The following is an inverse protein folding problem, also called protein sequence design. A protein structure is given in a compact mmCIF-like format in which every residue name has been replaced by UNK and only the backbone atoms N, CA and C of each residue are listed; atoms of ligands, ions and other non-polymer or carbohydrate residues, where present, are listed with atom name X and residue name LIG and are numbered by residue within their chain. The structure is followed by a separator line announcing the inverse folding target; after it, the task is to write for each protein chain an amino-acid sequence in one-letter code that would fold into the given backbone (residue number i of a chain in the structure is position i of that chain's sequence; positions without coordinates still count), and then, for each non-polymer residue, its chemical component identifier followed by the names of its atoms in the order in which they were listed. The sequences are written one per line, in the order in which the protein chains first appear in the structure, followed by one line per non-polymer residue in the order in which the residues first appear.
data_IF_801342494112
#
_entry.id   IF_801342494112
#
_cell.length_a   1.000
_cell.length_b   1.000
_cell.length_c   1.000
_cell.angle_alpha   90.00
_cell.angle_beta   90.00
_cell.angle_gamma   90.00
#
_symmetry.space_group_name_H-M   'P 1'
#
loop_
_entity.id
_entity.type
_entity.pdbx_description
1 polymer ?
#
# COMPACT_ATOMS: atom_id res chain seq x y z
N UNK A 1 -30.15 -10.56 -8.43
CA UNK A 1 -28.88 -9.13 -8.92
C UNK A 1 -30.07 -8.72 -10.32
N UNK A 2 -29.59 -7.56 -10.06
CA UNK A 2 -30.32 -6.90 -11.25
C UNK A 2 -29.78 -6.98 -12.37
N UNK A 3 -30.58 -6.73 -13.68
CA UNK A 3 -29.88 -6.54 -14.94
C UNK A 3 -29.07 -5.93 -15.34
N UNK A 4 -28.96 -4.72 -14.77
CA UNK A 4 -28.05 -3.24 -14.73
C UNK A 4 -26.80 -3.31 -15.15
N UNK A 5 -25.99 -3.42 -15.92
CA UNK A 5 -24.83 -3.31 -16.55
C UNK A 5 -24.35 -2.40 -15.20
N UNK A 6 -22.42 -2.65 -14.80
CA UNK A 6 -21.65 -1.28 -14.76
C UNK A 6 -21.20 -0.81 -15.57
N UNK A 7 -20.90 0.43 -15.13
CA UNK A 7 -20.61 1.41 -15.71
C UNK A 7 -19.11 0.62 -16.39
N UNK A 8 -18.23 0.20 -15.44
CA UNK A 8 -17.08 -0.32 -15.73
C UNK A 8 -16.72 -1.78 -15.64
N UNK A 9 -15.83 -2.58 -16.08
CA UNK A 9 -15.52 -4.18 -15.31
C UNK A 9 -14.23 -4.13 -15.34
N UNK A 10 -13.55 -4.17 -14.04
CA UNK A 10 -11.62 -4.40 -14.02
C UNK A 10 -10.84 -5.40 -13.08
N UNK A 11 -9.86 -6.25 -13.14
CA UNK A 11 -10.10 -7.39 -12.49
C UNK A 11 -9.44 -6.35 -10.67
N UNK A 12 -8.80 -5.36 -10.61
CA UNK A 12 -8.70 -4.58 -9.01
C UNK A 12 -9.29 -3.65 -9.25
N UNK A 13 -10.19 -3.28 -7.94
CA UNK A 13 -10.92 -1.91 -7.64
C UNK A 13 -10.23 -1.58 -6.67
N UNK A 14 -9.66 -0.29 -6.86
CA UNK A 14 -9.21 0.68 -5.58
C UNK A 14 -10.00 2.01 -5.42
N UNK A 15 -9.86 2.05 -4.24
CA UNK A 15 -10.73 3.21 -3.48
C UNK A 15 -9.85 3.71 -2.32
N UNK A 16 -9.39 5.08 -2.93
CA UNK A 16 -8.35 6.19 -2.43
C UNK A 16 -7.19 6.01 -2.74
N UNK A 17 -6.50 7.04 -3.48
CA UNK A 17 -5.45 7.29 -3.64
C UNK A 17 -4.75 8.03 -2.84
N UNK A 18 -4.57 7.88 -1.21
CA UNK A 18 -3.59 7.92 -0.89
C UNK A 18 -1.90 6.80 -1.31
N UNK A 19 -1.10 6.83 -0.01
CA UNK A 19 -0.03 5.85 -0.60
C UNK A 19 -0.33 4.54 -0.86
N UNK A 20 -1.42 3.94 -0.30
CA UNK A 20 -1.54 2.11 -0.21
C UNK A 20 -2.36 2.21 -1.34
N UNK A 21 -3.38 3.11 -1.18
CA UNK A 21 -3.81 2.93 -2.72
C UNK A 21 -3.49 2.92 -4.14
N UNK A 22 -2.70 3.37 -3.80
CA UNK A 22 -1.54 4.01 -5.32
C UNK A 22 -0.30 3.28 -5.56
N UNK A 23 0.15 2.26 -4.00
CA UNK A 23 0.67 1.14 -4.52
C UNK A 23 0.26 0.03 -4.83
N UNK A 24 -1.35 0.04 -4.61
CA UNK A 24 -1.75 -1.41 -4.89
C UNK A 24 -2.50 -1.15 -6.55
N UNK A 25 -2.65 -0.21 -6.82
CA UNK A 25 -2.79 0.20 -8.25
C UNK A 25 -1.80 -0.17 -9.26
N UNK A 26 -0.34 0.60 -8.15
CA UNK A 26 0.69 0.55 -9.95
C UNK A 26 1.16 -1.07 -9.40
N UNK A 27 1.13 -1.70 -8.63
CA UNK A 27 1.29 -2.96 -8.65
C UNK A 27 0.50 -3.72 -9.63
N UNK A 28 -1.08 -3.72 -8.60
CA UNK A 28 -1.62 -4.32 -9.79
C UNK A 28 -1.32 -4.17 -11.32
N UNK A 29 -0.89 -3.14 -12.17
CA UNK A 29 -1.07 -2.33 -13.29
C UNK A 29 0.41 -3.15 -14.13
N UNK A 30 1.38 -3.38 -13.03
CA UNK A 30 2.47 -3.78 -13.27
C UNK A 30 2.16 -5.30 -13.15
N UNK A 31 1.18 -6.24 -13.16
CA UNK A 31 1.14 -7.80 -12.99
C UNK A 31 0.23 -7.68 -14.10
N UNK A 32 -0.14 -6.79 -14.77
CA UNK A 32 -1.04 -6.95 -16.03
C UNK A 32 -2.58 -7.05 -15.93
N UNK A 33 -2.84 -6.63 -14.65
CA UNK A 33 -4.41 -6.38 -14.35
C UNK A 33 -4.71 -4.90 -14.95
N UNK A 34 -6.10 -5.28 -15.25
CA UNK A 34 -6.47 -3.96 -15.29
C UNK A 34 -7.03 -3.11 -13.62
N UNK A 35 -7.19 -2.04 -13.73
CA UNK A 35 -6.86 -1.32 -12.73
C UNK A 35 -8.25 -0.24 -12.63
N UNK A 36 -8.64 0.17 -11.95
CA UNK A 36 -9.61 1.15 -11.81
C UNK A 36 -9.20 1.61 -10.25
N UNK A 37 -8.49 2.94 -9.97
CA UNK A 37 -8.29 3.67 -8.91
C UNK A 37 -9.44 5.14 -9.11
N UNK A 38 -10.07 4.94 -7.47
CA UNK A 38 -11.44 5.88 -7.17
C UNK A 38 -10.88 6.98 -6.07
N UNK A 39 -10.96 7.89 -6.06
CA UNK A 39 -10.71 9.24 -5.14
C UNK A 39 -11.98 9.89 -4.67
N UNK A 40 -11.99 9.71 -3.75
CA UNK A 40 -13.55 10.65 -3.11
C UNK A 40 -13.23 12.73 -3.13
N UNK A 41 -12.11 12.77 -3.19
CA UNK A 41 -11.09 14.33 -3.78
C UNK A 41 -11.10 14.68 -4.92
N UNK A 42 -11.02 16.02 -5.16
CA UNK A 42 -10.49 16.40 -6.66
C UNK A 42 -9.28 16.16 -6.89
N UNK A 43 -8.50 15.63 -6.02
CA UNK A 43 -6.72 15.43 -6.30
C UNK A 43 -6.43 14.00 -5.36
N UNK A 44 -5.56 13.60 -6.22
CA UNK A 44 -4.78 11.96 -5.58
C UNK A 44 -3.48 12.29 -4.70
N UNK A 45 -3.32 11.32 -4.13
CA UNK A 45 -2.15 11.48 -2.68
C UNK A 45 -2.56 11.23 -1.61
N UNK A 46 -3.98 11.87 -1.34
CA UNK A 46 -4.16 11.61 0.12
C UNK A 46 -2.97 12.41 1.10
N UNK A 47 -2.70 12.33 2.84
CA UNK A 47 -2.24 12.93 3.20
C UNK A 47 -0.31 12.67 2.72
N UNK A 48 -0.32 11.84 2.13
CA UNK A 48 1.14 11.29 1.63
C UNK A 48 1.51 12.86 0.97
N UNK A 49 0.72 12.74 0.12
CA UNK A 49 0.86 14.12 -1.17
C UNK A 49 1.20 15.48 -0.31
N UNK A 50 1.08 15.67 1.27
CA UNK A 50 1.37 17.09 1.97
C UNK A 50 1.94 16.75 2.88
N UNK A 51 3.20 15.53 2.97
CA UNK A 51 3.81 15.15 3.97
C UNK A 51 5.60 15.88 3.10
N UNK A 52 6.77 15.80 4.43
CA UNK A 52 7.60 16.30 3.90
C UNK A 52 8.02 15.12 2.85
N UNK A 53 7.84 14.35 2.75
CA UNK A 53 8.09 13.22 1.85
C UNK A 53 9.29 12.55 1.75
N UNK A 54 9.38 12.06 3.44
CA UNK A 54 10.49 11.26 4.23
C UNK A 54 9.57 9.90 3.64
N UNK A 55 10.62 8.75 3.32
CA UNK A 55 9.93 7.39 3.30
C UNK A 55 11.33 6.53 3.92
N UNK A 56 10.83 5.86 4.95
CA UNK A 56 11.49 4.81 5.48
C UNK A 56 10.94 2.90 4.64
N UNK A 57 12.05 2.96 4.38
CA UNK A 57 12.32 1.49 3.47
C UNK A 57 13.54 0.43 4.14
N UNK A 58 12.69 -0.61 5.18
CA UNK A 58 14.31 -1.15 5.30
C UNK A 58 14.57 -2.63 4.77
N UNK A 59 15.59 -2.92 4.99
CA UNK A 59 16.42 -4.18 3.93
C UNK A 59 16.19 -3.72 3.02
N UNK A 60 16.31 -2.75 2.46
CA UNK A 60 16.96 -2.36 0.81
C UNK A 60 18.04 -2.84 0.54
N UNK A 61 18.44 -3.77 -1.29
CA UNK A 61 19.47 -3.81 -1.79
C UNK A 61 20.91 -1.98 -1.22
N UNK A 62 19.90 -1.10 -1.29
CA UNK A 62 20.83 -0.24 -1.02
C UNK A 62 21.81 0.11 0.74
N UNK A 63 20.93 -0.58 1.17
CA UNK A 63 21.28 -0.45 2.50
C UNK A 63 22.14 -1.71 2.90
N UNK A 64 21.57 -2.91 2.33
CA UNK A 64 22.80 -4.19 2.63
C UNK A 64 24.16 -3.53 1.70
N UNK A 65 24.10 -3.05 0.77
CA UNK A 65 25.29 -2.78 -0.28
C UNK A 65 26.03 -1.92 0.90
N UNK A 66 25.30 -0.75 1.57
CA UNK A 66 26.13 0.20 2.76
C UNK A 66 26.86 -0.76 4.16
N UNK A 67 25.98 -1.49 4.28
CA UNK A 67 26.67 -2.47 5.51
C UNK A 67 25.79 -2.24 6.48
N UNK A 68 25.08 -1.52 6.22
CA UNK A 68 23.86 -1.37 7.45
C UNK A 68 22.66 -2.50 8.04
N UNK A 69 22.89 -3.04 8.79
CA UNK A 69 22.86 -3.90 9.81
C UNK A 69 20.93 -3.71 9.63
N UNK A 70 20.16 -4.49 8.44
CA UNK A 70 18.93 -3.99 8.47
C UNK A 70 18.39 -5.12 7.86
N UNK A 71 16.98 -5.56 7.73
CA UNK A 71 16.70 -6.78 7.26
C UNK A 71 15.09 -6.66 7.16
N UNK A 72 14.25 -7.04 5.86
CA UNK A 72 12.47 -6.80 6.47
C UNK A 72 12.13 -7.74 7.55
N UNK A 73 12.58 -8.63 7.94
CA UNK A 73 11.97 -9.48 9.02
C UNK A 73 12.55 -8.70 10.17
N UNK A 74 13.40 -8.10 10.51
CA UNK A 74 13.43 -7.26 11.66
C UNK A 74 12.54 -5.95 11.42
N UNK A 75 12.18 -5.40 10.52
CA UNK A 75 10.96 -4.19 10.21
C UNK A 75 9.84 -5.37 10.80
N UNK A 76 9.33 -6.22 10.45
CA UNK A 76 8.20 -6.94 10.31
C UNK A 76 7.96 -6.97 12.20
N UNK A 77 9.02 -7.17 12.75
CA UNK A 77 9.17 -7.81 14.10
C UNK A 77 8.66 -6.08 14.94
N UNK A 78 9.37 -5.32 14.49
CA UNK A 78 9.48 -4.05 14.92
C UNK A 78 7.68 -3.70 14.75
N UNK A 79 7.45 -3.30 13.76
CA UNK A 79 6.39 -2.78 13.45
C UNK A 79 5.04 -3.71 14.18
N UNK A 80 5.21 -5.10 14.30
CA UNK A 80 4.27 -6.17 14.97
C UNK A 80 4.31 -5.55 16.85
N UNK A 81 5.71 -5.15 17.07
CA UNK A 81 5.37 -5.05 18.49
C UNK A 81 4.57 -3.41 18.43
N UNK A 82 5.21 -2.32 17.81
CA UNK A 82 4.30 -1.41 17.70
C UNK A 82 2.80 -1.18 17.62
N UNK A 83 2.24 -1.81 16.39
CA UNK A 83 1.10 -1.84 16.54
C UNK A 83 0.76 -2.70 17.45
N UNK A 84 1.18 -3.25 18.30
CA UNK A 84 0.27 -4.67 19.17
C UNK A 84 -0.60 -5.35 18.42
N UNK A 85 -2.13 -5.08 19.56
CA UNK A 85 -3.04 -5.81 19.18
C UNK A 85 -4.40 -4.83 18.56
N UNK A 86 -3.79 -3.43 18.42
CA UNK A 86 -4.65 -2.32 17.42
C UNK A 86 -5.32 -2.71 15.98
N UNK A 87 -4.79 -3.99 15.06
CA UNK A 87 -5.41 -3.80 13.85
C UNK A 87 -5.85 -5.52 14.55
N UNK A 88 -6.25 -6.02 15.92
CA UNK A 88 -7.16 -7.08 15.83
C UNK A 88 -6.38 -8.37 15.96
N UNK A 89 -6.45 -9.30 15.65
CA UNK A 89 -5.82 -10.69 15.25
C UNK A 89 -4.66 -10.71 14.86
N UNK A 90 -3.89 -11.64 14.58
CA UNK A 90 -2.33 -11.51 13.74
C UNK A 90 -2.85 -11.96 12.10
N UNK A 91 -4.13 -12.27 11.56
CA UNK A 91 -4.35 -12.66 10.39
C UNK A 91 -4.69 -11.00 9.88
N UNK A 92 -5.36 -10.12 10.69
CA UNK A 92 -5.21 -8.46 10.02
C UNK A 92 -3.91 -7.74 10.32
N UNK A 93 -3.01 -8.32 10.97
CA UNK A 93 -1.56 -7.70 10.79
C UNK A 93 -0.47 -7.72 10.08
N UNK A 94 -1.07 -9.47 9.58
CA UNK A 94 0.14 -9.80 8.41
C UNK A 94 -0.17 -8.96 6.90
#
# INVERSE_FOLDING_TARGET
MTDKAFDEEVDLLVIGAGAGGMTAALTGAIHGLSVLLCEKTAMVGGTTSTSGGTTWVPGTDLSLKAGVPDSAEDAATFLRHVVGNRGGDDQRRA
#
